data_IF_321061078583
#
_entry.id   IF_321061078583
#
_cell.length_a   1.000
_cell.length_b   1.000
_cell.length_c   1.000
_cell.angle_alpha   90.00
_cell.angle_beta   90.00
_cell.angle_gamma   90.00
#
_symmetry.space_group_name_H-M   'P 1'
#
loop_
_entity.id
_entity.type
_entity.pdbx_description
1 polymer ?
#
# COMPACT_ATOMS: atom_id res chain seq x y z
N UNK A 1 23.57 -52.63 -0.31
CA UNK A 1 22.07 -51.84 -0.88
C UNK A 1 22.12 -50.50 -0.47
N UNK A 2 21.69 -50.39 0.57
CA UNK A 2 21.22 -49.59 1.47
C UNK A 2 21.80 -48.20 1.49
N UNK A 3 23.28 -47.71 1.08
CA UNK A 3 24.00 -47.09 1.21
C UNK A 3 23.64 -46.09 -0.13
N UNK A 4 23.29 -46.82 -1.19
CA UNK A 4 23.28 -46.07 -2.27
C UNK A 4 22.12 -45.21 -2.64
N UNK A 5 20.80 -45.98 -1.36
CA UNK A 5 19.83 -45.20 -2.23
C UNK A 5 19.17 -43.87 -1.06
N UNK A 6 20.63 -43.79 -0.19
CA UNK A 6 20.21 -42.37 0.57
C UNK A 6 21.52 -41.11 -0.20
N UNK A 7 22.03 -41.57 -0.74
CA UNK A 7 23.36 -40.56 -1.61
C UNK A 7 22.29 -40.02 -2.81
N UNK A 8 21.40 -40.93 -3.41
CA UNK A 8 20.06 -40.80 -4.60
C UNK A 8 19.50 -39.54 -4.29
N UNK A 9 19.18 -40.06 -2.35
CA UNK A 9 18.03 -39.02 -1.95
C UNK A 9 18.66 -37.86 -1.86
N UNK A 10 19.63 -37.54 -1.53
CA UNK A 10 19.95 -36.35 -0.90
C UNK A 10 20.39 -35.77 -1.92
N UNK A 11 20.96 -35.97 -2.82
CA UNK A 11 21.05 -35.86 -4.34
C UNK A 11 19.75 -34.99 -5.10
N UNK A 12 19.23 -35.49 -5.57
CA UNK A 12 17.54 -35.23 -5.73
C UNK A 12 17.05 -33.67 -5.07
N UNK A 13 17.25 -33.97 -3.50
CA UNK A 13 16.83 -33.34 -2.56
C UNK A 13 17.76 -32.07 -2.91
N UNK A 14 19.02 -31.48 -3.24
CA UNK A 14 20.16 -30.81 -3.04
C UNK A 14 19.94 -30.12 -4.73
N UNK A 15 19.82 -31.24 -5.70
CA UNK A 15 19.45 -30.42 -7.28
C UNK A 15 17.72 -29.54 -6.98
N UNK A 16 16.73 -29.96 -6.35
CA UNK A 16 15.58 -29.51 -6.23
C UNK A 16 15.86 -28.11 -5.75
N UNK A 17 16.46 -28.28 -4.77
CA UNK A 17 16.99 -26.82 -3.72
C UNK A 17 18.09 -25.97 -4.36
N UNK A 18 18.70 -25.94 -6.09
CA UNK A 18 18.98 -25.37 -6.74
C UNK A 18 18.45 -24.87 -8.44
N UNK A 19 17.70 -25.89 -8.71
CA UNK A 19 16.89 -25.25 -9.52
C UNK A 19 16.40 -24.00 -9.95
N UNK A 20 16.46 -23.02 -9.97
CA UNK A 20 15.58 -22.04 -10.26
C UNK A 20 14.81 -22.22 -10.95
N UNK A 21 13.39 -21.87 -10.91
CA UNK A 21 12.15 -21.90 -11.85
C UNK A 21 13.00 -21.31 -12.94
N UNK A 22 12.81 -21.83 -14.61
CA UNK A 22 12.84 -21.12 -15.26
C UNK A 22 11.28 -20.71 -15.81
N UNK A 23 11.25 -19.37 -15.37
CA UNK A 23 10.64 -18.58 -15.92
C UNK A 23 10.51 -18.58 -17.32
N UNK A 24 8.71 -18.75 -17.78
CA UNK A 24 8.52 -18.36 -19.48
C UNK A 24 8.10 -17.50 -19.08
N UNK A 25 8.69 -16.18 -19.54
CA UNK A 25 8.10 -14.71 -19.78
C UNK A 25 7.77 -13.98 -21.00
N UNK A 26 6.67 -13.57 -21.23
CA UNK A 26 6.68 -12.75 -22.32
C UNK A 26 5.33 -12.55 -22.22
N UNK A 27 4.31 -11.99 -21.39
CA UNK A 27 2.78 -11.50 -20.76
C UNK A 27 3.25 -10.06 -21.01
N UNK A 28 4.32 -9.67 -20.43
CA UNK A 28 4.88 -8.84 -19.88
C UNK A 28 6.23 -7.98 -20.36
N UNK A 29 6.26 -8.30 -21.90
CA UNK A 29 7.43 -7.98 -22.31
C UNK A 29 8.32 -6.82 -21.82
N UNK A 30 7.19 -5.29 -21.77
CA UNK A 30 8.04 -4.53 -21.28
C UNK A 30 8.06 -4.25 -20.10
N UNK A 31 8.10 -4.86 -19.14
CA UNK A 31 8.29 -5.63 -17.52
C UNK A 31 8.48 -7.10 -17.07
N UNK A 32 9.89 -7.77 -17.40
CA UNK A 32 9.88 -9.16 -17.08
C UNK A 32 10.18 -9.17 -16.17
N UNK A 33 10.25 -8.08 -14.78
CA UNK A 33 10.28 -8.59 -13.51
C UNK A 33 8.85 -7.94 -12.55
N UNK A 34 8.30 -7.41 -12.91
CA UNK A 34 6.51 -7.48 -12.75
C UNK A 34 6.04 -9.13 -12.97
N UNK A 35 6.47 -9.28 -14.25
CA UNK A 35 5.49 -10.88 -14.65
C UNK A 35 6.18 -11.64 -13.86
N UNK A 36 7.11 -11.54 -13.36
CA UNK A 36 8.32 -12.78 -13.05
C UNK A 36 7.32 -12.84 -11.36
N UNK A 37 7.00 -11.46 -10.74
CA UNK A 37 7.12 -11.18 -9.44
C UNK A 37 5.27 -11.90 -9.65
N UNK A 38 4.48 -11.65 -10.63
CA UNK A 38 2.89 -12.33 -10.60
C UNK A 38 2.80 -13.56 -10.97
N UNK A 39 3.93 -14.60 -11.50
CA UNK A 39 4.33 -16.00 -11.77
C UNK A 39 4.62 -16.72 -10.41
N UNK A 40 5.33 -16.12 -9.47
CA UNK A 40 5.42 -16.50 -8.41
C UNK A 40 4.68 -15.98 -7.37
N UNK A 41 3.38 -14.97 -6.92
CA UNK A 41 2.13 -15.16 -6.19
C UNK A 41 1.43 -16.07 -6.87
N UNK A 42 1.19 -16.66 -8.09
CA UNK A 42 0.64 -17.30 -8.70
C UNK A 42 1.11 -19.09 -8.72
N UNK A 43 2.32 -19.06 -7.92
CA UNK A 43 3.18 -19.99 -8.34
C UNK A 43 3.00 -21.01 -9.62
N UNK A 44 3.22 -20.19 -10.93
CA UNK A 44 3.52 -20.33 -12.13
C UNK A 44 4.55 -20.36 -12.43
N UNK A 45 5.12 -20.89 -13.99
CA UNK A 45 6.16 -20.29 -14.26
C UNK A 45 6.01 -20.11 -15.72
N UNK A 46 4.37 -19.61 -16.18
CA UNK A 46 4.39 -18.89 -17.17
C UNK A 46 2.89 -18.61 -17.29
N UNK A 47 2.64 -17.02 -17.57
CA UNK A 47 1.28 -16.41 -17.11
C UNK A 47 0.39 -16.72 -18.91
N UNK A 48 -0.98 -16.75 -18.42
CA UNK A 48 -1.64 -16.62 -19.22
C UNK A 48 -2.63 -15.26 -19.21
N UNK A 49 -3.10 -14.87 -20.47
CA UNK A 49 -4.29 -13.36 -20.54
C UNK A 49 -5.39 -13.78 -19.27
N UNK A 50 -5.59 -15.55 -19.27
CA UNK A 50 -7.02 -15.29 -17.67
C UNK A 50 -6.04 -15.58 -16.49
N UNK A 51 -4.82 -15.55 -16.59
CA UNK A 51 -3.96 -15.57 -15.24
C UNK A 51 -3.97 -13.63 -15.07
N UNK A 52 -3.40 -12.74 -15.99
CA UNK A 52 -3.70 -11.57 -15.80
C UNK A 52 -5.06 -10.98 -15.29
N UNK A 53 -6.00 -11.50 -15.63
CA UNK A 53 -7.11 -11.31 -15.31
C UNK A 53 -7.98 -11.42 -14.17
N UNK A 54 -7.22 -12.72 -13.10
CA UNK A 54 -7.22 -13.32 -11.92
C UNK A 54 -6.88 -12.58 -11.28
N UNK A 55 -5.92 -11.69 -11.53
CA UNK A 55 -4.93 -10.98 -10.44
C UNK A 55 -5.72 -9.89 -9.78
N UNK A 56 -6.39 -10.40 -8.71
CA UNK A 56 -6.91 -9.16 -7.74
C UNK A 56 -6.40 -8.35 -6.94
N UNK A 57 -5.00 -8.92 -6.45
CA UNK A 57 -4.54 -8.79 -5.54
C UNK A 57 -3.09 -8.00 -6.32
N UNK A 58 -1.92 -7.29 -5.73
CA UNK A 58 -0.35 -7.60 -6.14
C UNK A 58 0.33 -6.84 -4.67
N UNK A 59 1.11 -8.22 -4.72
CA UNK A 59 2.60 -7.62 -3.78
C UNK A 59 3.98 -7.01 -4.17
N UNK A 60 4.13 -6.16 -4.51
CA UNK A 60 4.92 -5.64 -5.20
C UNK A 60 6.32 -5.53 -4.10
N UNK A 61 7.16 -6.89 -4.11
CA UNK A 61 8.12 -6.70 -2.91
C UNK A 61 9.51 -6.32 -3.89
N UNK A 62 10.39 -5.39 -3.18
CA UNK A 62 11.59 -5.47 -3.43
C UNK A 62 12.65 -6.57 -3.35
N UNK A 63 12.46 -7.51 -2.77
CA UNK A 63 13.31 -8.75 -2.01
C UNK A 63 12.89 -9.87 -3.40
N UNK A 64 12.87 -9.60 -4.08
CA UNK A 64 12.40 -10.58 -5.22
C UNK A 64 12.45 -9.78 -6.81
N UNK A 65 13.23 -8.35 -6.91
CA UNK A 65 13.92 -7.86 -7.83
C UNK A 65 13.92 -6.20 -8.19
N UNK A 66 14.44 -5.82 -7.89
CA UNK A 66 14.00 -4.32 -7.89
C UNK A 66 13.12 -3.75 -9.09
N UNK A 67 12.03 -3.88 -8.97
CA UNK A 67 11.16 -3.46 -9.71
C UNK A 67 11.41 -1.74 -10.02
N UNK A 68 11.43 -1.30 -11.18
CA UNK A 68 11.96 0.01 -11.18
C UNK A 68 10.64 0.89 -11.82
N UNK A 69 9.63 0.22 -12.31
CA UNK A 69 7.94 0.73 -13.05
C UNK A 69 7.29 -0.42 -12.81
N UNK A 70 5.88 0.39 -12.93
CA UNK A 70 4.70 -0.30 -13.18
C UNK A 70 4.13 -0.40 -14.43
N UNK A 71 5.06 -0.50 -15.37
CA UNK A 71 4.42 -0.68 -17.07
C UNK A 71 4.33 -1.80 -16.77
N UNK A 72 3.08 -2.57 -17.83
CA UNK A 72 2.58 -3.65 -18.15
C UNK A 72 1.28 -3.74 -17.10
N UNK A 73 1.27 -3.36 -15.23
CA UNK A 73 0.48 -3.17 -14.89
C UNK A 73 -0.92 -3.14 -15.25
N UNK A 74 -0.89 -2.53 -16.52
CA UNK A 74 -2.73 -1.96 -16.82
C UNK A 74 -3.09 -3.20 -17.36
N UNK A 75 -2.84 -3.86 -17.33
CA UNK A 75 -2.70 -5.23 -17.94
C UNK A 75 -4.06 -6.17 -17.18
N UNK A 76 -3.51 -5.66 -15.50
CA UNK A 76 -4.28 -6.19 -14.68
C UNK A 76 -5.98 -5.58 -14.23
N UNK A 77 -6.91 -5.52 -15.13
CA UNK A 77 -7.93 -5.39 -14.87
C UNK A 77 -8.94 -5.26 -14.07
N UNK A 78 -8.65 -6.39 -13.42
CA UNK A 78 -8.82 -6.58 -12.43
C UNK A 78 -8.24 -6.51 -10.91
N UNK A 79 -7.48 -6.01 -10.63
CA UNK A 79 -6.72 -5.37 -9.86
C UNK A 79 -6.81 -4.56 -8.27
N UNK A 80 -7.37 -4.76 -7.28
CA UNK A 80 -8.45 -4.24 -6.04
C UNK A 80 -7.28 -3.66 -5.58
N UNK A 81 -6.27 -4.59 -4.92
CA UNK A 81 -5.34 -4.25 -3.67
C UNK A 81 -4.15 -3.95 -4.31
N UNK A 82 -3.28 -3.07 -4.50
CA UNK A 82 -1.67 -3.18 -4.89
C UNK A 82 -1.10 -2.67 -3.52
N UNK A 83 -0.11 -3.56 -3.19
CA UNK A 83 0.84 -2.91 -2.18
C UNK A 83 2.41 -2.84 -2.64
N UNK A 84 3.20 -2.12 -2.40
CA UNK A 84 4.09 -1.12 -3.22
C UNK A 84 5.34 -0.97 -1.99
N UNK A 85 6.35 -2.49 -1.71
CA UNK A 85 7.21 -2.24 -0.89
C UNK A 85 8.82 -1.69 -1.28
N UNK A 86 9.73 -1.50 -0.88
CA UNK A 86 10.92 -0.45 -0.69
C UNK A 86 11.50 -1.09 -2.16
N UNK A 87 11.38 -0.32 -3.30
CA UNK A 87 12.02 -0.36 -4.79
C UNK A 87 12.96 0.63 -5.08
N UNK A 88 13.26 0.73 -6.09
CA UNK A 88 13.87 2.08 -7.08
C UNK A 88 12.66 2.43 -8.14
N UNK A 89 11.78 2.49 -7.47
CA UNK A 89 9.88 2.94 -8.41
C UNK A 89 10.55 4.19 -8.46
N UNK A 90 9.93 4.54 -9.67
CA UNK A 90 10.26 6.31 -9.90
C UNK A 90 8.64 7.19 -9.84
N UNK A 91 8.03 6.31 -10.74
CA UNK A 91 6.57 7.04 -10.92
C UNK A 91 5.31 5.60 -10.86
N UNK A 92 4.82 6.26 -10.15
CA UNK A 92 3.01 5.32 -10.26
C UNK A 92 1.95 5.66 -11.61
N UNK A 93 2.60 6.04 -12.53
CA UNK A 93 1.50 6.90 -13.88
C UNK A 93 0.93 5.57 -14.25
N UNK A 94 1.23 4.36 -14.12
CA UNK A 94 0.80 3.15 -15.37
C UNK A 94 -0.10 2.80 -14.11
N UNK A 95 -0.35 3.00 -12.92
CA UNK A 95 -1.94 2.82 -12.10
C UNK A 95 -3.17 3.56 -12.15
N UNK A 96 -2.89 4.89 -13.20
CA UNK A 96 -3.88 5.27 -12.71
C UNK A 96 -4.85 4.95 -13.53
N UNK A 97 -4.37 4.46 -14.48
CA UNK A 97 -5.96 3.26 -15.23
C UNK A 97 -6.36 2.12 -14.50
N UNK A 98 -6.20 1.85 -13.23
CA UNK A 98 -6.73 0.70 -12.87
C UNK A 98 -8.14 0.81 -11.96
N UNK A 99 -8.78 1.07 -13.06
CA UNK A 99 -10.46 1.51 -12.46
C UNK A 99 -11.21 0.38 -11.88
N UNK A 100 -10.33 -0.56 -11.33
CA UNK A 100 -11.20 -1.59 -10.09
C UNK A 100 -10.54 -1.18 -8.41
N UNK A 101 -9.29 -0.47 -8.73
CA UNK A 101 -8.02 -0.29 -7.52
C UNK A 101 -8.94 0.56 -6.59
N UNK A 102 -9.36 -0.47 -5.41
CA UNK A 102 -9.86 0.01 -4.06
C UNK A 102 -8.60 0.51 -2.93
N UNK A 103 -7.77 -0.56 -2.96
CA UNK A 103 -6.43 -0.17 -1.80
C UNK A 103 -5.43 -0.25 -2.31
N UNK A 104 -4.66 0.73 -1.97
CA UNK A 104 -3.04 1.09 -2.16
C UNK A 104 -2.28 1.17 -0.87
N UNK A 105 -0.98 0.29 -0.76
CA UNK A 105 -0.07 0.42 0.11
C UNK A 105 0.83 1.27 -0.25
N UNK A 106 1.82 1.89 -0.10
CA UNK A 106 3.33 2.42 -0.14
C UNK A 106 3.77 2.46 1.10
N UNK A 107 4.77 1.58 0.89
CA UNK A 107 5.89 1.50 2.23
C UNK A 107 7.48 1.61 1.90
N UNK A 108 8.11 2.84 2.54
CA UNK A 108 9.81 2.82 3.11
C UNK A 108 10.24 3.33 1.33
N UNK A 109 10.95 4.74 1.73
CA UNK A 109 11.54 5.30 0.93
C UNK A 109 11.66 5.10 -0.63
N UNK A 110 10.53 5.14 -0.73
CA UNK A 110 10.41 4.80 -2.25
C UNK A 110 10.74 6.12 -3.01
N UNK A 111 11.64 6.46 -4.15
CA UNK A 111 11.77 7.83 -5.17
C UNK A 111 10.98 7.97 -5.75
N UNK A 112 9.35 8.01 -5.54
CA UNK A 112 8.45 8.59 -6.16
C UNK A 112 8.10 9.99 -6.05
N UNK A 113 7.99 10.48 -6.59
CA UNK A 113 7.62 11.87 -7.19
C UNK A 113 6.54 12.70 -7.50
N UNK A 114 5.62 11.67 -8.00
CA UNK A 114 4.46 11.50 -8.64
C UNK A 114 3.22 11.26 -7.60
N UNK A 115 3.16 10.91 -5.91
CA UNK A 115 2.24 10.46 -5.66
C UNK A 115 0.97 10.93 -5.43
N UNK A 116 0.78 12.86 -5.67
CA UNK A 116 -0.53 13.25 -6.50
C UNK A 116 -0.97 12.88 -7.31
N UNK A 117 -0.47 11.34 -8.28
CA UNK A 117 -1.40 10.97 -9.42
C UNK A 117 -2.52 10.06 -7.97
N UNK A 118 -2.08 9.10 -7.35
CA UNK A 118 -2.88 8.64 -6.65
C UNK A 118 -4.67 9.19 -6.19
N UNK A 119 -4.60 10.59 -5.69
CA UNK A 119 -5.58 11.56 -6.38
C UNK A 119 -6.85 11.50 -7.19
N UNK A 120 -6.01 10.76 -8.31
CA UNK A 120 -6.71 10.66 -9.64
C UNK A 120 -7.98 8.96 -9.07
N UNK A 121 -7.07 8.30 -8.60
CA UNK A 121 -7.54 7.05 -7.98
C UNK A 121 -8.76 6.87 -7.31
N UNK A 122 -9.93 7.57 -7.83
CA UNK A 122 -11.50 8.04 -6.90
C UNK A 122 -11.96 6.99 -6.58
N UNK A 123 -11.65 5.40 -6.95
CA UNK A 123 -12.17 4.39 -6.33
C UNK A 123 -11.44 4.04 -5.14
N UNK A 124 -10.45 4.54 -4.37
CA UNK A 124 -9.83 4.32 -3.79
C UNK A 124 -10.94 4.45 -2.21
N UNK A 125 -10.88 3.01 -1.47
CA UNK A 125 -11.35 2.93 -0.06
C UNK A 125 -10.56 3.12 0.79
N UNK A 126 -9.68 2.12 0.49
CA UNK A 126 -8.38 2.33 1.75
C UNK A 126 -6.88 2.42 0.96
N UNK A 127 -6.18 3.60 2.10
CA UNK A 127 -4.79 4.10 1.30
C UNK A 127 -3.99 3.75 2.78
N UNK A 128 -2.42 3.26 2.76
CA UNK A 128 -1.76 2.74 3.75
C UNK A 128 -0.02 3.50 3.20
N UNK A 129 0.09 4.84 3.87
CA UNK A 129 1.27 5.01 3.69
C UNK A 129 2.31 5.07 4.38
N UNK A 130 3.49 4.82 4.65
CA UNK A 130 4.73 4.29 5.65
C UNK A 130 6.19 4.65 5.17
N UNK A 131 6.49 4.65 6.22
CA UNK A 131 8.20 5.20 6.10
C UNK A 131 8.50 6.20 5.24
N UNK A 132 7.46 6.99 4.57
CA UNK A 132 8.17 8.04 3.38
C UNK A 132 7.99 9.44 3.79
N UNK A 133 8.99 10.03 4.84
CA UNK A 133 9.54 10.96 5.39
C UNK A 133 9.61 12.62 4.58
N UNK A 134 8.27 13.79 4.93
CA UNK A 134 8.45 14.36 4.20
C UNK A 134 7.21 14.72 3.02
N UNK A 135 6.26 13.47 2.74
CA UNK A 135 5.51 13.45 1.88
C UNK A 135 4.10 14.86 1.92
N UNK A 136 3.92 15.24 0.60
CA UNK A 136 2.67 16.01 0.61
C UNK A 136 0.98 15.15 0.29
N UNK A 137 0.31 15.22 1.21
CA UNK A 137 -0.84 14.34 1.30
C UNK A 137 -2.18 15.00 0.34
N UNK A 138 -1.65 16.34 0.26
CA UNK A 138 -3.02 17.06 -0.08
C UNK A 138 -3.97 16.65 -1.13
N UNK A 139 -2.95 15.37 -2.45
CA UNK A 139 -3.78 14.49 -3.14
C UNK A 139 -5.14 14.14 -2.33
N UNK A 140 -4.91 13.72 -1.39
CA UNK A 140 -6.30 12.69 -0.44
C UNK A 140 -7.83 13.77 -0.28
N UNK A 141 -7.42 14.79 -0.43
CA UNK A 141 -8.82 15.35 -0.70
C UNK A 141 -9.45 15.05 -1.81
N UNK A 142 -9.69 14.83 -2.94
CA UNK A 142 -10.07 14.55 -3.87
C UNK A 142 -10.91 12.67 -3.61
N UNK A 143 -10.41 12.29 -2.77
CA UNK A 143 -10.52 10.89 -2.49
C UNK A 143 -11.41 10.24 -1.28
N UNK A 144 -12.94 11.20 -1.78
CA UNK A 144 -14.41 11.17 -1.05
C UNK A 144 -14.58 9.76 -0.89
N UNK A 145 -14.37 8.79 -1.32
CA UNK A 145 -14.38 7.16 -0.99
C UNK A 145 -13.55 6.35 -0.05
N UNK A 146 -12.72 7.34 0.43
CA UNK A 146 -11.40 6.72 1.71
C UNK A 146 -12.73 6.81 3.68
N UNK A 147 -12.97 4.98 3.26
CA UNK A 147 -12.95 5.04 4.98
C UNK A 147 -11.64 4.99 5.70
N UNK A 148 -10.39 4.27 5.13
CA UNK A 148 -9.63 3.40 6.02
C UNK A 148 -8.37 4.58 5.28
N UNK A 149 -7.68 4.93 6.41
CA UNK A 149 -6.72 5.76 5.97
C UNK A 149 -5.45 5.87 7.21
N UNK A 150 -4.40 4.98 6.12
CA UNK A 150 -2.99 4.87 7.45
C UNK A 150 -1.82 5.23 6.80
N UNK A 151 -1.62 6.47 7.79
CA UNK A 151 -0.10 7.24 7.45
C UNK A 151 0.65 7.14 8.68
N UNK A 152 1.88 6.53 8.23
CA UNK A 152 2.61 6.47 9.73
C UNK A 152 3.84 6.40 9.55
N UNK A 153 4.55 7.12 10.34
CA UNK A 153 6.09 7.45 9.82
C UNK A 153 6.43 8.41 9.23
N UNK A 154 5.59 9.56 8.38
CA UNK A 154 5.80 10.32 7.13
C UNK A 154 5.87 11.35 7.35
N UNK A 155 6.14 12.29 8.97
CA UNK A 155 6.68 13.70 9.05
C UNK A 155 5.43 14.75 8.58
N UNK A 156 4.24 14.02 8.38
CA UNK A 156 3.25 15.18 7.90
C UNK A 156 3.23 16.17 9.54
N UNK A 157 2.51 17.71 9.08
CA UNK A 157 2.40 18.20 10.02
C UNK A 157 0.93 19.23 9.83
N UNK A 158 0.50 18.55 8.96
CA UNK A 158 -1.57 19.20 8.81
C UNK A 158 -1.94 17.68 8.21
N UNK A 159 -3.31 17.96 8.12
CA UNK A 159 -4.37 17.19 8.10
C UNK A 159 -5.63 17.92 6.70
N UNK A 160 -5.55 19.23 6.96
CA UNK A 160 -6.62 19.74 6.17
C UNK A 160 -7.19 19.34 5.06
N UNK A 161 -6.10 18.68 4.42
CA UNK A 161 -6.83 17.90 2.99
C UNK A 161 -8.14 16.65 3.28
N UNK A 162 -7.74 16.22 4.90
CA UNK A 162 -8.66 15.35 5.07
C UNK A 162 -10.09 15.69 5.48
N UNK A 163 -10.55 17.02 5.95
CA UNK A 163 -11.06 17.77 6.97
C UNK A 163 -13.21 17.28 6.24
N UNK A 164 -12.77 17.25 4.75
CA UNK A 164 -13.90 17.12 3.79
C UNK A 164 -14.12 15.33 3.59
N UNK A 165 -13.52 14.78 3.82
CA UNK A 165 -14.08 13.35 3.65
C UNK A 165 -14.45 13.05 5.11
N UNK A 166 -14.74 11.93 5.11
CA UNK A 166 -15.82 11.06 6.43
C UNK A 166 -15.46 9.51 6.38
N UNK A 167 -14.58 9.56 7.05
CA UNK A 167 -13.95 8.34 6.92
C UNK A 167 -14.08 7.25 8.36
N UNK A 168 -13.89 6.00 8.31
CA UNK A 168 -14.57 5.54 9.54
C UNK A 168 -12.67 5.09 10.54
N UNK A 169 -12.17 4.65 10.00
CA UNK A 169 -10.36 4.74 10.61
C UNK A 169 -9.31 5.75 10.14
N UNK A 170 -9.24 6.10 11.28
CA UNK A 170 -7.44 7.42 10.68
C UNK A 170 -6.34 7.00 11.39
N UNK A 171 -5.68 6.30 11.08
CA UNK A 171 -4.19 6.03 11.97
C UNK A 171 -2.91 6.68 11.24
N UNK A 172 -2.72 7.83 12.08
CA UNK A 172 -1.64 9.05 11.81
C UNK A 172 -0.88 8.74 12.56
N UNK A 173 -0.15 7.53 13.26
CA UNK A 173 0.68 7.86 14.49
C UNK A 173 2.28 8.08 13.71
N UNK A 174 3.18 8.43 14.47
CA UNK A 174 4.90 8.43 14.46
C UNK A 174 4.46 9.95 13.44
N UNK A 175 4.19 11.12 13.60
CA UNK A 175 3.82 11.91 12.56
C UNK A 175 4.31 13.32 12.91
N UNK A 176 4.45 14.60 12.93
CA UNK A 176 4.18 16.13 13.52
C UNK A 176 2.99 16.83 13.11
N UNK A 177 2.33 15.85 13.98
CA UNK A 177 0.89 16.91 13.70
C UNK A 177 1.21 17.61 14.99
N UNK A 178 0.44 18.83 15.25
CA UNK A 178 0.18 19.62 16.29
C UNK A 178 -0.83 20.19 16.87
N UNK A 179 -1.52 20.12 15.95
CA UNK A 179 -3.45 20.48 16.11
C UNK A 179 -4.25 19.54 14.93
N UNK A 180 -5.90 19.99 15.35
CA UNK A 180 -6.28 19.07 14.51
C UNK A 180 -7.42 20.34 13.68
N UNK A 181 -7.73 20.02 12.57
CA UNK A 181 -8.75 21.15 11.83
C UNK A 181 -10.15 21.07 12.43
N UNK A 182 -10.82 21.74 11.99
CA UNK A 182 -12.16 21.04 11.98
C UNK A 182 -12.67 19.83 11.37
N UNK A 183 -12.97 18.59 11.94
CA UNK A 183 -13.60 17.69 11.42
C UNK A 183 -14.87 17.09 12.03
N UNK A 184 -15.96 18.28 12.31
CA UNK A 184 -17.13 18.05 12.37
C UNK A 184 -17.64 17.15 11.29
N UNK A 185 -17.26 16.86 10.26
CA UNK A 185 -18.33 16.23 8.84
C UNK A 185 -17.59 14.72 9.21
N UNK A 186 -16.70 14.56 10.62
CA UNK A 186 -16.24 13.19 10.69
C UNK A 186 -17.53 12.21 11.11
N UNK A 187 -18.78 12.40 11.04
CA UNK A 187 -19.59 11.70 11.59
C UNK A 187 -19.80 9.83 11.63
N UNK A 188 -19.05 9.27 10.56
CA UNK A 188 -18.59 7.93 10.59
C UNK A 188 -17.32 7.63 11.36
N UNK A 189 -17.05 8.39 11.77
CA UNK A 189 -15.28 7.89 12.35
C UNK A 189 -15.60 7.49 13.35
N UNK A 190 -15.11 5.85 13.83
CA UNK A 190 -14.58 4.64 14.81
C UNK A 190 -13.72 5.27 15.59
N UNK A 191 -12.70 5.29 14.63
CA UNK A 191 -11.01 5.66 15.40
C UNK A 191 -10.31 6.75 14.39
N UNK A 192 -9.63 7.84 15.54
CA UNK A 192 -8.43 8.73 15.18
C UNK A 192 -7.60 8.01 16.02
N UNK A 193 -6.22 7.63 15.67
CA UNK A 193 -5.27 7.00 16.62
C UNK A 193 -3.79 7.98 16.32
N UNK A 194 -3.68 9.02 16.64
CA UNK A 194 -2.48 9.91 16.99
C UNK A 194 -1.30 10.00 17.41
N UNK A 195 -1.30 8.46 18.09
CA UNK A 195 -0.10 8.10 18.80
C UNK A 195 1.20 8.62 18.26
N UNK A 196 2.12 9.11 19.02
CA UNK A 196 3.46 9.09 18.35
C UNK A 196 3.46 10.85 17.78
N UNK A 197 2.15 11.39 18.13
CA UNK A 197 2.63 13.19 17.74
C UNK A 197 2.46 14.18 18.67
N UNK A 198 3.04 15.39 18.49
CA UNK A 198 2.96 16.35 19.04
C UNK A 198 1.80 16.70 20.24
N UNK A 199 0.83 16.65 19.31
CA UNK A 199 -0.72 16.85 19.79
C UNK A 199 -1.32 15.90 20.85
N UNK A 200 -0.83 14.50 21.15
CA UNK A 200 -0.47 13.49 22.04
C UNK A 200 -0.43 14.14 23.33
N UNK A 201 0.55 15.35 23.46
CA UNK A 201 0.77 16.19 25.03
C UNK A 201 -0.78 16.87 25.36
N UNK A 202 -1.54 17.10 24.66
CA UNK A 202 -3.12 17.30 24.99
C UNK A 202 -4.69 16.50 24.92
N UNK A 203 -3.90 16.14 26.77
CA UNK A 203 -5.28 15.02 27.09
C UNK A 203 -6.60 15.97 27.05
N UNK A 204 -7.06 17.35 26.70
CA UNK A 204 -8.13 17.71 26.17
C UNK A 204 -8.96 16.61 24.80
N UNK A 205 -8.15 16.10 24.22
CA UNK A 205 -8.47 15.90 23.17
C UNK A 205 -7.91 13.81 22.57
N UNK A 206 -6.82 14.16 23.24
CA UNK A 206 -6.32 12.52 23.15
C UNK A 206 -6.19 11.86 24.37
N UNK A 207 -6.47 10.46 24.60
CA UNK A 207 -6.44 9.59 25.70
C UNK A 207 -4.67 9.34 26.07
N UNK A 208 -4.37 8.33 26.75
CA UNK A 208 -2.83 7.96 27.13
C UNK A 208 -2.24 7.20 25.79
N UNK A 209 -3.07 6.43 25.09
CA UNK A 209 -2.65 5.58 23.86
C UNK A 209 -2.71 6.63 22.49
N UNK A 210 -2.79 8.21 22.77
CA UNK A 210 -3.23 8.85 21.53
C UNK A 210 -3.93 8.51 20.62
N UNK A 211 -5.04 7.85 20.88
CA UNK A 211 -6.81 7.96 20.39
C UNK A 211 -7.23 9.23 20.84
N UNK A 212 -7.96 9.71 19.54
CA UNK A 212 -8.69 10.86 19.89
C UNK A 212 -9.96 10.70 20.74
N UNK A 213 -10.80 11.66 21.89
CA UNK A 213 -11.93 10.79 22.29
C UNK A 213 -12.70 11.38 21.34
N UNK A 214 -14.23 10.42 21.38
CA UNK A 214 -15.10 10.10 20.46
C UNK A 214 -16.10 11.92 20.58
N UNK A 215 -16.19 11.90 21.85
CA UNK A 215 -16.35 13.33 22.61
C UNK A 215 -16.43 14.37 21.49
N UNK A 216 -15.12 14.34 21.00
CA UNK A 216 -14.50 15.36 20.34
C UNK A 216 -14.93 15.32 19.04
N UNK A 217 -15.55 14.76 18.62
CA UNK A 217 -16.32 14.75 17.04
C UNK A 217 -17.99 14.93 17.18
N UNK A 218 -18.27 15.05 18.09
CA UNK A 218 -19.80 15.23 19.28
C UNK A 218 -20.12 16.63 20.02
N UNK A 219 -19.10 17.79 19.70
CA UNK A 219 -19.24 18.90 20.06
C UNK A 219 -20.43 19.68 19.96
N UNK A 220 -20.96 19.64 18.68
CA UNK A 220 -22.04 20.06 17.65
C UNK A 220 -23.46 19.42 17.57
N UNK A 221 -24.02 18.50 18.41
CA UNK A 221 -24.92 17.96 18.50
C UNK A 221 -25.52 18.20 19.79
N UNK A 222 -25.36 18.90 20.41
CA UNK A 222 -26.47 19.98 21.60
C UNK A 222 -26.34 21.17 20.94
#
# INVERSE_FOLDING_TARGET
MIKKIFITGILLIVILLFVRPKYKLGMIPENPRLEKIICRQLEKNELTEEDLLNVDHLFVNGKYGRVKTLVGIERLKNLEILSIYPGKMISLEPITNLTKLTAIGIARRNKLTDLQLIGQITTLTDISLRDMPNIDISFLENLRNLNDIYIADCGITNIDCLKNLNPEEVHLWNNNIESLPDLSNWTKIKKLDLSGNPITKNRDIVDENGDVYMSYFKKDLE
#
